data_IF_329693564207
#
_entry.id   IF_329693564207
#
_cell.length_a   1.000
_cell.length_b   1.000
_cell.length_c   1.000
_cell.angle_alpha   90.00
_cell.angle_beta   90.00
_cell.angle_gamma   90.00
#
_symmetry.space_group_name_H-M   'P 1'
#
loop_
_entity.id
_entity.type
_entity.pdbx_description
1 polymer ?
#
# COMPACT_ATOMS: atom_id res chain seq x y z
N UNK A 1 -13.68 -50.44 25.51
CA UNK A 1 -13.30 -51.77 25.52
C UNK A 1 -12.95 -51.50 24.26
N UNK A 2 -11.51 -51.99 24.23
CA UNK A 2 -11.23 -53.30 23.96
C UNK A 2 -11.81 -53.92 22.54
N UNK A 3 -10.08 -54.36 21.64
CA UNK A 3 -9.21 -55.40 22.10
C UNK A 3 -8.43 -55.05 20.44
N UNK A 4 -7.13 -54.98 20.61
CA UNK A 4 -6.50 -56.34 20.38
C UNK A 4 -6.83 -56.77 18.64
N UNK A 5 -5.86 -57.15 18.04
CA UNK A 5 -4.32 -57.50 17.52
C UNK A 5 -4.48 -58.09 16.47
N UNK A 6 -2.43 -57.83 16.39
CA UNK A 6 -1.32 -58.99 16.08
C UNK A 6 -1.78 -59.40 14.89
N UNK A 7 -0.61 -59.43 13.99
CA UNK A 7 0.66 -59.54 13.49
C UNK A 7 0.71 -61.34 12.80
N UNK A 8 1.43 -61.12 11.48
CA UNK A 8 2.30 -62.39 11.55
C UNK A 8 2.64 -62.83 10.27
N UNK A 9 3.68 -62.39 9.51
CA UNK A 9 4.78 -63.03 9.04
C UNK A 9 5.23 -63.94 9.44
N UNK A 10 6.12 -65.47 8.39
CA UNK A 10 6.54 -65.09 7.52
C UNK A 10 6.61 -66.83 6.37
N UNK A 11 7.27 -66.60 5.45
CA UNK A 11 8.47 -67.73 4.69
C UNK A 11 8.58 -68.15 3.43
N UNK A 12 9.72 -68.08 2.62
CA UNK A 12 10.50 -68.54 1.92
C UNK A 12 10.47 -69.79 1.27
N UNK A 13 10.96 -69.62 -0.22
CA UNK A 13 11.18 -70.65 -0.59
C UNK A 13 10.95 -70.42 -2.12
N UNK A 14 11.74 -70.31 -3.31
CA UNK A 14 12.85 -71.28 -3.06
C UNK A 14 12.85 -71.77 -4.61
N UNK A 15 13.37 -72.04 -5.89
CA UNK A 15 14.11 -72.63 -6.88
C UNK A 15 13.76 -72.30 -8.49
N UNK A 16 14.66 -71.95 -8.56
CA UNK A 16 15.25 -72.20 -10.32
C UNK A 16 14.89 -72.54 -11.06
N UNK A 17 15.15 -72.09 -12.40
CA UNK A 17 16.00 -72.43 -13.97
C UNK A 17 14.40 -72.38 -15.01
N UNK A 18 14.87 -71.78 -16.13
CA UNK A 18 15.61 -71.84 -17.10
C UNK A 18 15.84 -70.96 -18.30
N UNK A 19 16.95 -70.58 -19.06
CA UNK A 19 17.65 -69.81 -19.85
C UNK A 19 16.53 -70.06 -21.28
N UNK A 20 16.16 -68.76 -21.53
CA UNK A 20 16.06 -68.38 -22.89
C UNK A 20 15.84 -67.29 -23.62
N UNK A 21 17.04 -67.37 -24.53
CA UNK A 21 17.81 -66.20 -24.96
C UNK A 21 16.85 -65.95 -25.93
N UNK A 22 16.32 -64.97 -26.31
CA UNK A 22 15.53 -64.25 -27.46
C UNK A 22 16.56 -62.72 -27.72
N UNK A 23 17.00 -62.69 -28.63
CA UNK A 23 17.87 -61.79 -29.00
C UNK A 23 16.49 -60.31 -29.75
N UNK A 24 15.96 -59.52 -29.21
CA UNK A 24 15.39 -58.68 -30.26
C UNK A 24 16.07 -57.07 -29.98
N UNK A 25 16.44 -57.11 -31.03
CA UNK A 25 17.09 -56.25 -31.55
C UNK A 25 16.41 -54.63 -31.42
N UNK A 26 16.22 -54.21 -30.16
CA UNK A 26 15.92 -52.52 -29.95
C UNK A 26 16.63 -51.51 -30.89
N UNK A 27 16.28 -50.93 -31.89
CA UNK A 27 16.88 -49.71 -32.81
C UNK A 27 16.48 -48.80 -31.62
N UNK A 28 17.26 -48.49 -30.56
CA UNK A 28 17.59 -46.92 -30.19
C UNK A 28 16.96 -45.90 -31.24
N UNK A 29 16.17 -45.50 -31.82
CA UNK A 29 16.08 -44.37 -32.72
C UNK A 29 16.32 -43.02 -31.32
N UNK A 30 17.89 -42.76 -31.17
CA UNK A 30 18.27 -41.68 -30.33
C UNK A 30 17.59 -40.61 -30.97
N UNK A 31 16.28 -40.11 -30.55
CA UNK A 31 16.04 -38.38 -30.55
C UNK A 31 16.52 -37.83 -30.42
N UNK A 32 17.92 -37.07 -31.10
CA UNK A 32 18.91 -36.66 -30.54
C UNK A 32 17.88 -34.85 -30.54
N UNK A 33 17.24 -34.71 -29.13
CA UNK A 33 16.40 -33.32 -28.91
C UNK A 33 17.61 -32.81 -28.71
N UNK A 34 17.87 -31.41 -29.83
CA UNK A 34 18.70 -30.58 -29.99
C UNK A 34 18.36 -29.86 -28.68
N UNK A 35 19.33 -29.25 -27.65
CA UNK A 35 19.15 -28.30 -26.67
C UNK A 35 18.62 -27.07 -26.63
N UNK A 36 17.20 -27.11 -26.34
CA UNK A 36 16.58 -25.73 -26.58
C UNK A 36 17.28 -24.92 -26.59
N UNK A 37 17.45 -23.52 -27.79
CA UNK A 37 18.34 -22.56 -27.91
C UNK A 37 17.47 -21.91 -26.83
N UNK A 38 18.64 -21.77 -25.89
CA UNK A 38 18.50 -20.42 -24.82
C UNK A 38 18.26 -18.99 -25.41
N UNK A 39 18.18 -18.27 -24.22
CA UNK A 39 18.00 -16.79 -24.80
C UNK A 39 19.41 -16.66 -25.09
N UNK A 40 19.78 -14.84 -26.03
CA UNK A 40 20.81 -14.59 -26.66
C UNK A 40 21.51 -14.40 -24.90
N UNK A 41 22.73 -14.32 -25.21
CA UNK A 41 23.79 -13.71 -24.24
C UNK A 41 23.30 -12.10 -24.22
N UNK A 42 22.91 -11.55 -25.01
CA UNK A 42 22.70 -10.09 -25.17
C UNK A 42 21.18 -9.49 -24.53
N UNK A 43 20.09 -10.75 -24.21
CA UNK A 43 19.04 -10.63 -24.23
C UNK A 43 18.64 -9.39 -23.30
N UNK A 44 19.02 -9.64 -22.20
CA UNK A 44 18.91 -9.12 -20.89
C UNK A 44 19.22 -7.59 -21.23
N UNK A 45 20.64 -7.02 -22.24
CA UNK A 45 20.42 -5.46 -22.28
C UNK A 45 19.89 -5.11 -23.24
N UNK A 46 19.53 -5.83 -24.78
CA UNK A 46 18.12 -5.77 -25.48
C UNK A 46 16.86 -5.08 -25.23
N UNK A 47 16.50 -6.32 -24.20
CA UNK A 47 15.33 -5.69 -23.45
C UNK A 47 15.33 -4.57 -22.10
N UNK A 48 16.49 -4.20 -22.02
CA UNK A 48 16.95 -2.79 -21.09
C UNK A 48 16.44 -2.18 -21.72
N UNK A 49 17.52 -1.79 -23.01
CA UNK A 49 17.11 -1.03 -24.37
C UNK A 49 16.09 -1.06 -24.59
N UNK A 50 14.78 -1.82 -24.83
CA UNK A 50 13.40 -1.56 -25.55
C UNK A 50 12.85 -0.62 -23.57
N UNK A 51 13.34 -1.54 -22.60
CA UNK A 51 12.26 -0.52 -21.55
C UNK A 51 12.54 0.80 -21.35
N UNK A 52 14.19 1.19 -21.34
CA UNK A 52 14.97 2.50 -21.17
C UNK A 52 14.27 3.83 -22.58
N UNK A 53 13.76 2.92 -23.92
CA UNK A 53 13.21 3.77 -24.99
C UNK A 53 11.69 3.86 -24.56
N UNK A 54 10.85 3.04 -24.10
CA UNK A 54 9.34 3.22 -23.39
C UNK A 54 9.82 4.39 -22.61
N UNK A 55 10.56 4.44 -21.42
CA UNK A 55 10.86 5.40 -20.42
C UNK A 55 10.93 6.97 -20.71
N UNK A 56 11.59 7.01 -21.87
CA UNK A 56 12.01 8.22 -22.55
C UNK A 56 10.78 8.31 -23.41
N UNK A 57 10.04 7.90 -24.13
CA UNK A 57 8.75 7.95 -24.91
C UNK A 57 7.82 8.64 -23.71
N UNK A 58 7.86 8.50 -22.41
CA UNK A 58 6.61 8.63 -21.60
C UNK A 58 7.46 10.54 -21.15
N UNK A 59 8.42 10.37 -20.59
CA UNK A 59 8.83 11.49 -20.69
C UNK A 59 9.31 12.72 -21.16
N UNK A 60 8.78 12.09 -23.03
CA UNK A 60 8.85 13.10 -24.02
C UNK A 60 7.45 13.33 -24.18
N UNK A 61 6.69 12.99 -23.69
CA UNK A 61 5.11 12.75 -24.33
C UNK A 61 5.26 12.27 -25.93
N UNK A 62 5.82 11.57 -25.42
CA UNK A 62 5.84 10.80 -27.50
C UNK A 62 5.21 9.15 -28.00
N UNK A 63 3.55 9.39 -28.15
CA UNK A 63 2.57 8.26 -28.13
C UNK A 63 3.47 7.28 -28.95
N UNK A 64 3.79 7.83 -30.20
CA UNK A 64 4.76 6.91 -31.16
C UNK A 64 5.76 6.34 -30.86
N UNK A 65 6.83 6.71 -30.29
CA UNK A 65 7.83 6.15 -29.75
C UNK A 65 7.38 5.05 -28.54
N UNK A 66 6.28 5.67 -27.96
CA UNK A 66 5.75 5.08 -26.50
C UNK A 66 4.94 3.63 -27.35
N UNK A 67 4.82 3.50 -28.27
CA UNK A 67 4.05 2.48 -28.73
C UNK A 67 4.77 1.18 -30.04
N UNK A 68 5.91 2.28 -30.27
CA UNK A 68 7.11 1.30 -31.05
C UNK A 68 8.19 0.34 -30.66
N UNK A 69 7.48 0.78 -29.03
CA UNK A 69 8.40 -1.11 -28.27
C UNK A 69 7.61 -2.21 -27.87
N UNK A 70 6.23 -1.93 -28.66
CA UNK A 70 5.25 -3.10 -29.15
C UNK A 70 4.98 -3.58 -30.16
N UNK A 71 5.11 -5.08 -29.96
CA UNK A 71 4.78 -5.82 -31.08
C UNK A 71 3.82 -5.34 -32.02
N UNK A 72 4.13 -5.28 -33.46
CA UNK A 72 3.26 -4.88 -34.65
C UNK A 72 2.14 -5.59 -34.53
N UNK A 73 1.61 -6.70 -34.50
CA UNK A 73 0.93 -7.56 -34.17
C UNK A 73 0.02 -7.65 -33.34
N UNK A 74 0.46 -6.96 -31.88
CA UNK A 74 -0.53 -6.83 -30.71
C UNK A 74 -1.28 -5.54 -30.48
N UNK A 75 -2.30 -5.60 -31.73
CA UNK A 75 -2.72 -3.76 -32.27
C UNK A 75 -3.67 -3.27 -31.03
N UNK A 76 -4.62 -4.69 -30.06
CA UNK A 76 -4.67 -4.01 -28.79
C UNK A 76 -4.10 -3.45 -27.62
N UNK A 77 -2.81 -4.12 -27.53
CA UNK A 77 -2.27 -3.70 -26.46
C UNK A 77 -1.59 -1.99 -26.99
N UNK A 78 -1.67 -2.02 -28.02
CA UNK A 78 -0.81 -0.38 -29.01
C UNK A 78 -1.83 0.33 -28.48
N UNK A 79 -3.29 -0.16 -29.08
CA UNK A 79 -4.09 0.49 -28.81
C UNK A 79 -4.76 1.35 -27.54
N UNK A 80 -4.44 0.77 -26.31
CA UNK A 80 -4.43 0.67 -24.82
C UNK A 80 -3.22 1.42 -23.92
N UNK A 81 -2.36 1.21 -24.51
CA UNK A 81 -0.42 1.56 -24.32
C UNK A 81 -0.98 2.88 -24.84
N UNK A 82 -1.02 3.33 -26.27
CA UNK A 82 -1.31 4.93 -26.76
C UNK A 82 -2.25 5.63 -25.64
N UNK A 83 -3.22 5.13 -25.44
CA UNK A 83 -4.27 5.52 -24.68
C UNK A 83 -3.85 6.26 -23.36
N UNK A 84 -3.20 5.15 -22.37
CA UNK A 84 -2.62 5.08 -21.33
C UNK A 84 -1.58 6.62 -21.21
N UNK A 85 -0.93 6.39 -22.16
CA UNK A 85 0.03 7.76 -22.37
C UNK A 85 -0.52 9.07 -22.56
N UNK A 86 -1.76 9.01 -22.85
CA UNK A 86 -2.65 10.40 -23.21
C UNK A 86 -3.11 10.99 -21.59
N UNK A 87 -3.63 9.88 -20.86
CA UNK A 87 -4.26 9.63 -19.82
C UNK A 87 -3.06 10.74 -18.85
N UNK A 88 -1.83 10.33 -18.97
CA UNK A 88 -0.62 10.97 -18.56
C UNK A 88 -0.07 12.25 -18.80
N UNK A 89 -0.73 13.38 -19.82
CA UNK A 89 -0.44 14.09 -20.43
C UNK A 89 -0.50 15.59 -19.11
N UNK A 90 -0.94 15.56 -18.02
CA UNK A 90 -1.55 16.83 -17.22
C UNK A 90 -0.70 16.76 -16.30
N UNK A 91 0.17 15.14 -16.03
CA UNK A 91 0.66 14.68 -14.67
C UNK A 91 1.55 15.19 -14.69
N UNK A 92 2.34 15.68 -13.36
CA UNK A 92 3.81 16.86 -13.80
C UNK A 92 4.47 15.16 -13.20
N UNK A 93 5.08 14.36 -13.98
CA UNK A 93 6.00 13.77 -13.79
C UNK A 93 7.55 14.18 -14.17
N UNK A 94 8.06 13.88 -13.00
CA UNK A 94 9.76 14.44 -12.67
C UNK A 94 10.45 13.19 -13.33
N UNK A 95 10.25 12.07 -13.00
CA UNK A 95 11.39 10.76 -13.51
C UNK A 95 9.81 9.40 -13.83
N UNK A 96 10.65 8.53 -14.56
CA UNK A 96 10.03 7.41 -15.20
C UNK A 96 11.14 6.55 -15.42
N UNK A 97 10.98 5.50 -14.87
CA UNK A 97 11.77 4.51 -15.16
C UNK A 97 11.58 2.88 -14.88
N UNK A 98 12.19 2.14 -15.78
CA UNK A 98 11.89 0.58 -15.97
C UNK A 98 13.53 -0.06 -14.89
N UNK A 99 13.02 -0.88 -14.47
CA UNK A 99 14.23 -1.98 -14.09
C UNK A 99 13.98 -3.30 -14.30
N UNK A 100 14.65 -4.00 -14.71
CA UNK A 100 14.79 -5.75 -15.28
C UNK A 100 15.08 -5.89 -13.74
N UNK A 101 14.20 -6.85 -13.24
CA UNK A 101 14.66 -7.70 -11.90
C UNK A 101 14.81 -9.23 -12.07
N UNK A 102 14.01 -9.74 -13.10
CA UNK A 102 14.20 -11.02 -13.67
C UNK A 102 14.13 -11.55 -14.85
N UNK A 103 14.48 -12.19 -15.93
CA UNK A 103 14.04 -12.72 -17.13
C UNK A 103 13.82 -14.30 -16.78
N UNK A 104 12.40 -14.72 -17.20
CA UNK A 104 12.36 -16.23 -17.41
C UNK A 104 12.33 -16.41 -19.09
N UNK A 105 13.11 -17.07 -19.49
CA UNK A 105 12.98 -17.62 -20.88
C UNK A 105 11.83 -18.37 -21.52
N UNK A 106 11.34 -18.47 -22.44
CA UNK A 106 10.53 -19.30 -23.58
C UNK A 106 10.86 -19.60 -24.75
N UNK A 107 11.78 -20.08 -24.93
CA UNK A 107 12.72 -20.44 -26.13
C UNK A 107 13.62 -19.17 -26.32
N UNK A 108 13.96 -19.35 -27.30
CA UNK A 108 15.37 -18.12 -28.08
C UNK A 108 14.53 -16.72 -28.55
N UNK A 109 13.33 -16.84 -28.45
CA UNK A 109 12.68 -15.58 -29.01
C UNK A 109 11.89 -14.80 -28.02
N UNK A 110 11.52 -15.85 -27.04
CA UNK A 110 9.98 -14.99 -25.91
C UNK A 110 10.89 -15.35 -24.90
N UNK A 111 10.72 -14.77 -23.69
CA UNK A 111 10.78 -14.21 -22.47
C UNK A 111 9.41 -13.07 -21.78
N UNK A 112 9.28 -13.68 -20.31
CA UNK A 112 8.49 -13.28 -19.06
C UNK A 112 9.47 -12.53 -18.69
N UNK A 113 9.26 -11.20 -18.54
CA UNK A 113 10.38 -10.16 -17.26
C UNK A 113 9.94 -9.71 -16.26
N UNK A 114 10.44 -10.06 -15.55
CA UNK A 114 9.76 -9.30 -14.37
C UNK A 114 10.92 -7.98 -14.26
N UNK A 115 9.82 -6.70 -14.03
CA UNK A 115 10.32 -5.02 -14.16
C UNK A 115 9.74 -4.41 -12.63
N UNK A 116 10.60 -3.90 -12.40
CA UNK A 116 10.31 -2.66 -11.68
C UNK A 116 10.45 -0.84 -12.21
N UNK A 117 8.50 -0.90 -12.03
CA UNK A 117 8.93 0.87 -12.70
C UNK A 117 9.38 1.61 -11.44
N UNK A 118 9.22 2.49 -11.59
CA UNK A 118 9.75 3.88 -10.92
C UNK A 118 9.19 4.90 -10.89
N UNK A 119 8.55 5.97 -10.42
CA UNK A 119 7.92 7.19 -11.12
C UNK A 119 8.06 8.25 -9.73
N UNK A 120 8.09 9.26 -10.65
CA UNK A 120 7.74 10.45 -9.51
C UNK A 120 6.94 11.58 -9.92
N UNK A 121 6.50 12.06 -9.37
CA UNK A 121 5.78 13.48 -9.00
C UNK A 121 6.41 14.66 -8.70
N UNK A 122 6.80 15.58 -9.85
CA UNK A 122 7.75 16.34 -9.82
C UNK A 122 7.35 17.47 -8.67
N UNK A 123 8.24 18.07 -7.65
CA UNK A 123 7.54 18.69 -6.76
C UNK A 123 7.03 18.28 -5.48
N UNK A 124 6.13 16.71 -5.27
CA UNK A 124 6.06 16.16 -4.68
C UNK A 124 6.71 15.11 -3.97
N UNK A 125 7.16 14.14 -5.03
CA UNK A 125 8.06 12.75 -4.69
C UNK A 125 9.86 13.51 -4.04
N UNK A 126 10.15 12.87 -3.17
CA UNK A 126 11.17 12.98 -2.97
C UNK A 126 12.09 11.87 -3.44
N UNK A 127 11.58 10.65 -3.94
CA UNK A 127 11.95 9.28 -3.77
C UNK A 127 11.23 8.50 -5.31
N UNK A 128 11.04 7.68 -5.71
CA UNK A 128 10.29 7.10 -6.57
C UNK A 128 9.19 6.66 -6.21
N UNK A 129 8.09 6.19 -6.98
CA UNK A 129 6.94 5.34 -6.41
C UNK A 129 7.46 4.12 -7.01
N UNK A 130 7.42 3.04 -6.37
CA UNK A 130 7.94 1.60 -7.13
C UNK A 130 6.86 0.64 -7.39
N UNK A 131 6.61 0.39 -8.57
CA UNK A 131 5.52 -0.67 -9.04
C UNK A 131 5.90 -1.28 -9.63
N UNK A 132 5.91 -3.24 -9.37
CA UNK A 132 6.46 -4.16 -10.21
C UNK A 132 5.44 -4.41 -11.15
N UNK A 133 5.95 -5.12 -12.29
CA UNK A 133 4.91 -5.58 -13.40
C UNK A 133 5.73 -6.83 -13.83
N UNK A 134 5.03 -7.44 -14.98
CA UNK A 134 5.55 -8.81 -15.48
C UNK A 134 5.21 -8.37 -16.78
N UNK A 135 6.29 -8.37 -18.03
CA UNK A 135 6.19 -8.13 -19.28
C UNK A 135 6.38 -9.53 -19.54
N UNK A 136 5.54 -9.71 -21.01
CA UNK A 136 5.76 -10.74 -22.30
C UNK A 136 6.65 -10.17 -23.37
N UNK A 137 7.29 -10.69 -23.85
CA UNK A 137 8.46 -9.90 -24.48
C UNK A 137 8.55 -11.22 -25.47
N UNK A 138 8.47 -10.81 -27.28
CA UNK A 138 8.93 -11.19 -28.35
C UNK A 138 10.82 -10.65 -28.86
N UNK A 139 10.75 -11.47 -29.47
CA UNK A 139 12.29 -11.34 -30.33
C UNK A 139 11.89 -10.90 -31.76
N UNK A 140 12.12 -9.88 -32.15
CA UNK A 140 12.11 -9.67 -33.77
C UNK A 140 13.02 -10.30 -34.65
N UNK A 141 12.37 -11.40 -35.89
CA UNK A 141 13.98 -11.91 -36.48
C UNK A 141 14.14 -11.09 -37.45
N UNK A 142 13.39 -10.05 -37.79
CA UNK A 142 14.03 -9.20 -38.91
C UNK A 142 15.02 -8.07 -38.09
N UNK A 143 14.71 -7.41 -37.42
CA UNK A 143 15.31 -6.49 -36.67
C UNK A 143 16.83 -6.71 -35.65
N UNK A 144 15.95 -8.24 -34.68
CA UNK A 144 16.58 -8.80 -33.89
C UNK A 144 15.72 -8.04 -32.25
N UNK A 145 15.10 -6.98 -32.29
CA UNK A 145 14.75 -6.44 -30.86
C UNK A 145 13.73 -6.83 -30.35
N UNK A 146 13.67 -6.86 -29.27
CA UNK A 146 12.75 -6.95 -28.30
C UNK A 146 11.49 -6.17 -28.17
N UNK A 147 9.92 -6.59 -28.25
CA UNK A 147 8.85 -5.98 -28.22
C UNK A 147 8.22 -6.72 -27.31
N UNK A 148 6.95 -5.51 -26.63
CA UNK A 148 5.92 -6.40 -25.46
C UNK A 148 4.88 -6.63 -26.30
N UNK A 149 4.28 -7.82 -25.58
CA UNK A 149 3.04 -8.45 -26.19
C UNK A 149 2.26 -8.99 -25.55
N UNK A 150 2.41 -8.37 -23.96
CA UNK A 150 2.04 -7.69 -22.84
C UNK A 150 2.47 -7.36 -21.78
N UNK A 151 1.81 -6.41 -20.61
CA UNK A 151 1.76 -5.37 -19.98
C UNK A 151 1.32 -5.74 -18.95
N UNK A 152 1.25 -6.38 -17.51
CA UNK A 152 0.46 -6.19 -16.63
C UNK A 152 0.61 -6.52 -15.22
N UNK A 153 0.43 -6.20 -13.74
CA UNK A 153 0.85 -5.99 -12.66
C UNK A 153 1.10 -7.44 -12.31
N UNK A 154 2.14 -7.09 -11.67
CA UNK A 154 2.77 -8.21 -10.85
C UNK A 154 1.60 -8.72 -10.11
N UNK A 155 1.74 -10.48 -9.47
CA UNK A 155 1.15 -10.54 -8.41
C UNK A 155 0.47 -10.02 -7.07
N UNK A 156 -0.55 -9.51 -6.79
CA UNK A 156 -0.61 -8.38 -5.73
C UNK A 156 -0.48 -6.85 -5.92
N UNK A 157 0.07 -6.54 -7.41
CA UNK A 157 0.15 -5.24 -7.86
C UNK A 157 -1.11 -5.06 -8.19
N UNK A 158 -1.44 -3.42 -7.75
CA UNK A 158 -2.41 -2.87 -8.07
C UNK A 158 -2.38 -1.75 -9.66
N UNK A 159 -3.41 -1.46 -9.93
CA UNK A 159 -3.80 -1.04 -11.57
C UNK A 159 -3.55 0.29 -11.34
N UNK A 160 -2.39 1.22 -12.07
CA UNK A 160 -2.25 2.56 -11.52
C UNK A 160 -3.66 3.26 -11.87
N UNK A 161 -3.78 4.93 -11.58
CA UNK A 161 -5.06 5.38 -11.60
C UNK A 161 -4.58 5.76 -13.04
N UNK A 162 -3.60 6.36 -13.68
CA UNK A 162 -3.73 6.36 -15.29
C UNK A 162 -4.24 5.31 -16.49
N UNK A 163 -4.09 4.29 -15.68
CA UNK A 163 -4.78 3.08 -16.48
C UNK A 163 -6.43 2.68 -16.07
N UNK A 164 -6.67 3.82 -15.10
CA UNK A 164 -8.56 3.75 -14.96
C UNK A 164 -9.07 4.51 -15.68
N UNK A 165 -8.32 5.80 -16.23
CA UNK A 165 -9.21 6.70 -17.12
C UNK A 165 -8.45 8.02 -17.03
N UNK A 166 -8.08 8.77 -17.92
CA UNK A 166 -8.28 10.38 -18.22
C UNK A 166 -8.08 10.87 -16.68
N UNK A 167 -6.75 11.14 -16.31
CA UNK A 167 -6.81 12.04 -15.49
C UNK A 167 -6.64 13.58 -15.31
N UNK A 168 -7.34 13.97 -14.42
CA UNK A 168 -7.83 15.24 -14.44
C UNK A 168 -6.85 15.76 -12.62
N UNK A 169 -6.25 16.78 -13.49
CA UNK A 169 -5.30 16.99 -12.39
C UNK A 169 -5.59 18.37 -11.68
N UNK A 170 -5.84 18.85 -10.60
CA UNK A 170 -6.15 20.00 -9.51
C UNK A 170 -4.83 20.04 -8.78
N UNK A 171 -4.13 21.46 -8.74
CA UNK A 171 -3.10 21.79 -7.85
C UNK A 171 -3.76 22.84 -7.06
N UNK A 172 -3.48 22.54 -5.89
CA UNK A 172 -3.50 23.46 -4.39
C UNK A 172 -2.51 24.27 -4.19
N UNK A 173 -2.32 24.75 -3.13
CA UNK A 173 -1.20 25.20 -2.38
C UNK A 173 0.07 24.42 -1.85
N UNK A 174 -0.82 23.30 -1.05
CA UNK A 174 0.04 22.43 -0.53
C UNK A 174 -0.48 20.99 -1.24
N UNK A 175 -1.35 20.93 -1.93
CA UNK A 175 -1.57 19.63 -2.42
C UNK A 175 -2.00 19.26 -3.91
N UNK A 176 -1.79 18.16 -4.74
CA UNK A 176 -1.90 17.36 -5.58
C UNK A 176 -3.05 16.58 -5.88
N UNK A 177 -4.43 16.98 -6.35
CA UNK A 177 -4.88 16.01 -6.35
C UNK A 177 -5.38 15.66 -7.84
N UNK A 178 -5.40 13.95 -7.61
CA UNK A 178 -5.51 13.59 -9.45
C UNK A 178 -6.64 12.71 -9.35
N UNK A 179 -7.57 12.86 -9.91
CA UNK A 179 -8.96 12.52 -9.91
C UNK A 179 -9.69 11.71 -11.18
N UNK A 180 -10.08 10.31 -11.63
CA UNK A 180 -10.07 9.77 -12.35
C UNK A 180 -11.92 9.87 -12.55
N UNK A 181 -12.58 9.47 -13.95
CA UNK A 181 -13.87 9.45 -13.86
C UNK A 181 -14.57 11.04 -13.06
N UNK A 182 -14.13 12.01 -12.10
CA UNK A 182 -14.77 12.77 -11.36
C UNK A 182 -14.96 14.27 -11.52
N UNK A 183 -15.82 15.08 -11.81
CA UNK A 183 -15.93 16.24 -11.81
C UNK A 183 -14.79 17.30 -11.32
N UNK A 184 -14.76 18.16 -11.89
CA UNK A 184 -12.90 18.71 -11.76
C UNK A 184 -13.23 19.92 -10.17
N UNK A 185 -14.47 20.46 -9.92
CA UNK A 185 -15.68 21.27 -9.04
C UNK A 185 -15.14 20.28 -7.94
N UNK A 186 -15.23 18.92 -7.84
CA UNK A 186 -15.24 17.73 -6.54
C UNK A 186 -13.87 17.92 -6.10
N UNK A 187 -12.60 17.49 -7.19
CA UNK A 187 -11.88 17.22 -7.18
C UNK A 187 -10.71 18.71 -6.53
N UNK A 188 -11.63 20.13 -6.72
CA UNK A 188 -10.75 21.35 -6.16
C UNK A 188 -11.33 21.39 -4.85
N UNK A 189 -12.85 21.16 -4.08
CA UNK A 189 -13.06 21.20 -2.97
C UNK A 189 -12.27 20.07 -1.99
N UNK A 190 -11.91 19.04 -2.47
CA UNK A 190 -10.18 18.08 -1.98
C UNK A 190 -9.59 18.43 -2.01
N UNK A 191 -8.69 19.37 -2.97
CA UNK A 191 -7.74 20.29 -3.21
C UNK A 191 -7.71 21.44 -2.13
N UNK A 192 -9.00 22.53 -1.75
CA UNK A 192 -9.30 23.20 -0.16
C UNK A 192 -9.04 22.39 0.57
N UNK A 193 -9.57 21.22 0.54
CA UNK A 193 -9.42 20.41 1.98
C UNK A 193 -8.10 20.29 2.46
N UNK A 194 -7.59 19.55 1.64
CA UNK A 194 -5.72 19.18 1.79
C UNK A 194 -5.24 20.05 2.13
N UNK A 195 -5.20 21.77 1.65
CA UNK A 195 -4.85 22.54 1.46
C UNK A 195 -4.83 23.20 3.21
N UNK A 196 -5.95 23.18 3.74
CA UNK A 196 -6.43 23.44 5.20
C UNK A 196 -5.73 22.19 6.18
N UNK A 197 -5.74 21.03 5.66
CA UNK A 197 -4.79 19.88 6.45
C UNK A 197 -3.66 20.24 6.72
N UNK A 198 -2.67 20.79 5.62
CA UNK A 198 -1.29 20.20 5.61
C UNK A 198 -1.13 21.59 6.41
N UNK A 199 -0.81 22.88 7.36
CA UNK A 199 -1.07 23.42 7.81
C UNK A 199 -1.55 23.02 9.44
N UNK A 200 -2.59 22.71 9.22
CA UNK A 200 -3.28 22.09 10.35
C UNK A 200 -2.02 20.82 11.37
N UNK A 201 -1.80 19.72 9.99
CA UNK A 201 -0.60 18.95 10.64
C UNK A 201 0.87 19.48 11.47
N UNK A 202 1.00 20.67 10.30
CA UNK A 202 2.73 21.37 10.70
C UNK A 202 2.40 21.94 11.81
N UNK A 203 1.22 22.45 12.17
CA UNK A 203 0.89 22.75 13.97
C UNK A 203 0.87 21.83 14.71
N UNK A 204 0.52 20.15 14.34
CA UNK A 204 0.36 19.39 15.02
C UNK A 204 1.69 18.20 15.27
N UNK A 205 2.05 18.45 14.04
CA UNK A 205 3.27 17.75 14.08
C UNK A 205 4.74 18.75 13.93
N UNK A 206 5.84 19.21 14.65
CA UNK A 206 7.04 19.51 14.92
C UNK A 206 7.89 19.18 14.00
N UNK A 207 7.66 18.11 12.91
CA UNK A 207 9.20 17.59 12.90
C UNK A 207 9.40 18.10 11.10
N UNK A 208 10.41 18.28 10.74
CA UNK A 208 10.33 18.55 9.37
C UNK A 208 10.14 16.86 8.19
N UNK A 209 8.76 17.94 7.54
CA UNK A 209 8.01 16.93 6.82
C UNK A 209 7.90 17.58 5.02
N UNK A 210 7.85 17.04 3.87
CA UNK A 210 7.61 17.47 2.91
C UNK A 210 6.32 18.76 2.87
N UNK A 211 5.75 18.93 3.83
CA UNK A 211 4.71 19.74 3.81
C UNK A 211 3.63 20.32 2.26
N UNK A 212 3.64 18.72 1.89
CA UNK A 212 2.51 18.98 1.21
C UNK A 212 2.26 17.37 0.78
N UNK A 213 0.59 17.00 -0.26
CA UNK A 213 0.16 15.63 -0.11
C UNK A 213 0.13 15.49 -1.54
N UNK A 214 -0.01 13.98 -1.90
CA UNK A 214 -0.94 13.74 -3.10
C UNK A 214 -1.70 12.82 -2.83
N UNK A 215 -3.02 13.56 -3.29
CA UNK A 215 -4.17 12.67 -3.27
C UNK A 215 -4.74 12.31 -4.03
N UNK A 216 -5.63 10.70 -4.37
CA UNK A 216 -5.59 10.06 -5.85
C UNK A 216 -7.28 9.52 -5.31
N UNK A 217 -7.93 10.44 -6.47
CA UNK A 217 -9.17 9.94 -6.04
C UNK A 217 -10.10 9.11 -7.39
N UNK A 218 -10.02 7.85 -7.24
CA UNK A 218 -10.12 6.70 -8.11
C UNK A 218 -12.05 7.33 -8.74
N UNK A 219 -12.72 6.59 -9.58
CA UNK A 219 -13.83 6.94 -10.00
C UNK A 219 -14.67 6.15 -9.11
N UNK A 220 -14.60 5.19 -8.69
CA UNK A 220 -15.30 4.06 -7.80
C UNK A 220 -14.71 3.26 -6.68
N UNK A 221 -15.33 3.04 -5.66
CA UNK A 221 -14.44 1.93 -4.76
C UNK A 221 -14.02 0.62 -5.22
N UNK A 222 -14.55 -0.10 -6.32
CA UNK A 222 -13.81 -0.98 -7.18
C UNK A 222 -12.37 -0.47 -7.78
N UNK A 223 -12.39 0.80 -8.10
CA UNK A 223 -11.21 1.04 -8.64
C UNK A 223 -10.15 1.46 -7.77
N UNK A 224 -10.46 2.01 -6.71
CA UNK A 224 -9.89 2.19 -5.52
C UNK A 224 -9.32 0.84 -5.07
N UNK A 225 -10.00 -0.21 -5.09
CA UNK A 225 -9.34 -1.52 -4.57
C UNK A 225 -8.37 -2.51 -6.02
N UNK A 226 -8.84 -1.56 -6.84
CA UNK A 226 -7.64 -1.97 -8.04
C UNK A 226 -6.58 -1.36 -7.89
N UNK A 227 -6.47 -0.71 -7.36
CA UNK A 227 -5.41 0.77 -6.96
C UNK A 227 -4.58 0.40 -6.30
N UNK A 228 -5.25 -0.39 -5.37
CA UNK A 228 -4.71 -0.88 -3.78
C UNK A 228 -3.86 -2.18 -3.96
N UNK A 229 -4.42 -3.09 -5.21
CA UNK A 229 -4.41 -4.38 -4.96
C UNK A 229 -4.81 -5.47 -4.40
N UNK A 230 -6.59 -4.92 -3.72
CA UNK A 230 -7.02 -5.11 -2.58
C UNK A 230 -8.36 -5.45 -2.86
N UNK A 231 -9.21 -5.83 -2.46
CA UNK A 231 -10.47 -6.32 -2.56
C UNK A 231 -11.70 -4.89 -2.42
N UNK A 232 -12.56 -4.35 -3.45
CA UNK A 232 -13.10 -3.50 -3.02
C UNK A 232 -13.98 -3.28 -1.23
N UNK A 233 -14.43 -4.68 -1.67
CA UNK A 233 -14.95 -5.02 0.11
C UNK A 233 -14.31 -4.57 1.37
N UNK A 234 -12.70 -4.57 1.56
CA UNK A 234 -12.47 -3.81 2.72
C UNK A 234 -12.41 -2.36 2.49
N UNK A 235 -12.55 -1.55 1.63
CA UNK A 235 -12.78 -0.23 1.61
C UNK A 235 -14.14 0.60 1.60
N UNK A 236 -15.40 -0.37 2.10
CA UNK A 236 -16.71 0.15 1.28
C UNK A 236 -16.95 1.24 2.56
N UNK A 237 -16.41 1.16 3.81
CA UNK A 237 -16.76 2.02 4.61
C UNK A 237 -15.44 2.90 4.86
N UNK A 238 -14.34 3.11 4.65
CA UNK A 238 -13.29 3.39 4.42
C UNK A 238 -13.53 5.01 3.54
N UNK A 239 -13.33 6.08 3.84
CA UNK A 239 -13.84 7.62 3.21
C UNK A 239 -12.07 7.58 2.62
N UNK A 240 -11.25 7.21 3.38
CA UNK A 240 -9.74 7.62 2.69
C UNK A 240 -8.92 6.71 3.25
N UNK A 241 -7.46 6.35 2.63
CA UNK A 241 -6.50 5.88 3.13
C UNK A 241 -5.13 6.23 2.66
N UNK A 242 -3.97 6.46 3.66
CA UNK A 242 -2.49 6.52 3.46
C UNK A 242 -1.55 5.39 2.80
N UNK A 243 -0.87 5.01 1.71
CA UNK A 243 -0.12 3.96 1.16
C UNK A 243 0.78 4.41 2.04
N UNK A 244 1.38 3.17 2.40
CA UNK A 244 2.37 2.49 3.22
C UNK A 244 2.08 2.30 5.02
N UNK A 245 0.69 2.62 5.32
CA UNK A 245 0.46 2.91 6.65
C UNK A 245 1.18 1.25 7.52
N UNK A 246 0.76 0.34 6.88
CA UNK A 246 1.35 -0.81 7.16
C UNK A 246 2.69 -1.21 7.03
N UNK A 247 3.13 -0.94 7.81
CA UNK A 247 4.69 -1.28 7.94
C UNK A 247 5.57 -1.15 6.78
N UNK A 248 5.24 -0.24 6.45
CA UNK A 248 5.86 0.42 5.00
C UNK A 248 7.69 0.53 5.33
N UNK A 249 8.49 0.63 4.38
CA UNK A 249 10.01 1.44 4.63
C UNK A 249 9.98 2.56 5.37
N UNK A 250 11.02 2.22 6.24
CA UNK A 250 11.26 4.09 6.77
C UNK A 250 11.92 5.08 5.76
N UNK A 251 11.96 4.57 4.79
CA UNK A 251 11.90 5.30 2.99
C UNK A 251 10.52 5.36 2.69
N UNK A 252 9.95 5.84 2.79
CA UNK A 252 8.33 5.62 2.03
C UNK A 252 8.10 7.16 1.82
N UNK A 253 9.49 6.94 0.11
CA UNK A 253 9.33 8.61 -0.57
C UNK A 253 8.52 9.33 -0.95
N UNK A 254 6.76 8.85 -0.90
CA UNK A 254 6.37 8.99 -1.95
C UNK A 254 4.46 8.59 -1.91
N UNK A 255 4.34 8.89 -0.23
CA UNK A 255 2.95 8.19 0.46
C UNK A 255 1.87 9.05 -0.60
N UNK A 256 0.54 8.47 -0.83
CA UNK A 256 -0.67 8.60 -1.64
C UNK A 256 -1.88 8.53 -0.54
N UNK A 257 -2.46 9.61 -0.56
CA UNK A 257 -3.67 9.95 0.17
C UNK A 257 -4.95 9.09 -0.99
N UNK A 258 -5.43 7.95 -0.74
CA UNK A 258 -6.52 7.86 -1.39
C UNK A 258 -7.73 7.71 -1.17
N UNK A 259 -8.58 8.49 -1.62
CA UNK A 259 -9.86 9.05 -1.34
C UNK A 259 -10.93 7.74 -1.82
N UNK A 260 -11.91 7.41 -1.07
CA UNK A 260 -13.36 6.27 -1.84
C UNK A 260 -13.82 7.78 -1.99
N UNK A 261 -14.60 7.90 -3.36
CA UNK A 261 -15.16 8.62 -3.22
C UNK A 261 -16.68 8.51 -3.00
N UNK A 262 -17.26 7.02 -3.18
CA UNK A 262 -18.74 6.80 -2.74
C UNK A 262 -18.89 7.55 -0.96
N UNK A 263 -17.55 6.82 -0.08
CA UNK A 263 -17.87 7.08 1.44
C UNK A 263 -17.06 8.72 1.53
N UNK A 264 -16.26 9.12 1.24
CA UNK A 264 -16.07 10.66 1.31
C UNK A 264 -17.48 11.41 1.24
N UNK A 265 -17.45 11.28 0.15
CA UNK A 265 -19.11 12.20 -0.51
C UNK A 265 -20.29 12.21 0.81
N UNK A 266 -20.29 11.09 1.97
CA UNK A 266 -21.73 11.08 2.56
C UNK A 266 -21.04 11.60 3.85
N UNK A 267 -19.74 12.28 4.06
CA UNK A 267 -19.05 13.08 4.82
C UNK A 267 -19.39 14.56 4.92
N UNK A 268 -20.13 15.45 5.94
CA UNK A 268 -20.20 16.28 5.79
C UNK A 268 -18.58 17.08 5.54
N UNK A 269 -18.96 18.51 5.24
CA UNK A 269 -17.58 19.20 5.63
C UNK A 269 -16.32 18.96 6.84
N UNK A 270 -17.22 19.08 7.83
CA UNK A 270 -16.47 18.66 9.01
C UNK A 270 -15.72 16.95 9.17
N UNK A 271 -16.58 16.24 8.49
CA UNK A 271 -15.73 14.72 8.26
C UNK A 271 -14.72 14.68 7.71
N UNK A 272 -15.28 15.47 5.89
CA UNK A 272 -14.23 15.76 5.21
C UNK A 272 -12.94 16.33 5.78
N UNK A 273 -12.57 17.16 6.38
CA UNK A 273 -11.41 17.70 6.69
C UNK A 273 -10.74 16.78 7.98
N UNK A 274 -11.70 15.95 8.75
CA UNK A 274 -10.98 15.13 9.68
C UNK A 274 -10.46 14.17 8.92
N UNK A 275 -11.59 13.67 7.89
CA UNK A 275 -10.29 12.35 7.22
C UNK A 275 -8.93 12.74 6.55
N UNK A 276 -9.33 14.09 5.69
CA UNK A 276 -8.10 14.50 5.30
C UNK A 276 -6.77 15.20 6.20
N UNK A 277 -7.04 15.56 7.35
CA UNK A 277 -6.30 15.57 8.28
C UNK A 277 -5.57 14.90 9.06
N UNK A 278 -6.02 13.47 9.49
CA UNK A 278 -5.54 12.01 9.61
C UNK A 278 -5.00 11.77 8.85
N UNK A 279 -5.16 11.67 7.44
CA UNK A 279 -4.50 10.80 6.20
C UNK A 279 -3.29 11.62 6.06
N UNK A 280 -2.67 13.02 6.06
CA UNK A 280 -2.46 13.86 5.95
C UNK A 280 -1.09 13.68 7.21
N UNK A 281 -1.87 13.40 8.22
CA UNK A 281 -0.95 13.19 9.43
C UNK A 281 0.16 11.90 9.44
N UNK A 282 -0.65 11.10 8.66
CA UNK A 282 0.00 9.82 8.49
C UNK A 282 1.67 10.21 7.36
N UNK A 283 1.12 10.70 6.34
CA UNK A 283 2.37 11.30 5.84
C UNK A 283 3.70 11.92 6.32
N UNK A 284 3.06 12.76 7.47
CA UNK A 284 3.74 14.04 7.83
C UNK A 284 4.67 12.94 9.16
N UNK A 285 4.00 11.91 9.62
CA UNK A 285 4.64 10.89 10.60
C UNK A 285 5.40 9.67 10.21
N UNK A 286 5.53 9.66 8.91
CA UNK A 286 5.69 8.46 8.14
C UNK A 286 7.72 8.05 8.64
N UNK A 287 8.37 9.21 8.40
CA UNK A 287 9.83 8.81 8.84
C UNK A 287 9.38 8.22 10.38
N UNK A 288 8.42 8.74 11.39
CA UNK A 288 9.11 8.14 12.72
C UNK A 288 7.68 6.77 12.94
N UNK A 289 7.27 6.54 12.26
CA UNK A 289 6.26 5.30 12.06
C UNK A 289 7.30 4.35 11.73
N UNK A 290 7.17 3.03 12.67
CA UNK A 290 7.93 1.87 12.37
C UNK A 290 7.23 0.70 13.05
N UNK A 291 7.61 -0.57 12.85
CA UNK A 291 7.07 -1.84 13.38
C UNK A 291 7.15 -1.36 14.79
N UNK A 292 7.55 -0.94 15.29
CA UNK A 292 7.62 -0.66 16.99
C UNK A 292 6.27 0.29 17.52
N UNK A 293 5.80 1.06 16.78
CA UNK A 293 4.89 2.17 16.68
C UNK A 293 3.59 1.07 16.47
N UNK A 294 2.87 1.18 17.76
CA UNK A 294 1.20 0.59 17.88
C UNK A 294 0.56 1.06 17.18
N UNK A 295 -0.79 0.95 16.62
CA UNK A 295 -1.88 1.09 15.86
C UNK A 295 -2.78 2.14 16.56
N UNK A 296 -2.82 1.73 17.99
CA UNK A 296 -3.11 2.96 18.57
C UNK A 296 -2.95 3.80 18.73
N UNK A 297 -1.27 4.00 18.87
CA UNK A 297 -0.35 5.58 18.71
C UNK A 297 -0.26 6.00 17.33
N UNK A 298 -0.08 5.04 16.42
CA UNK A 298 -0.31 5.66 15.01
C UNK A 298 -1.98 6.32 14.70
N UNK A 299 -2.99 5.27 14.75
CA UNK A 299 -4.18 6.09 14.59
C UNK A 299 -4.83 7.41 15.65
N UNK A 300 -4.61 7.34 16.78
CA UNK A 300 -4.51 7.78 17.88
C UNK A 300 -3.91 9.61 17.85
N UNK A 301 -3.06 9.47 17.07
CA UNK A 301 -2.47 10.82 17.00
C UNK A 301 -2.79 11.03 15.82
N UNK A 302 -3.31 10.56 15.00
CA UNK A 302 -3.68 10.87 13.56
C UNK A 302 -5.33 11.74 13.60
N UNK A 303 -5.91 10.76 14.38
CA UNK A 303 -7.42 11.41 14.97
C UNK A 303 -7.03 12.68 16.26
N UNK A 304 -5.88 12.51 16.85
CA UNK A 304 -5.68 13.89 17.89
C UNK A 304 -5.30 15.37 17.08
N UNK A 305 -4.45 14.82 16.32
CA UNK A 305 -3.81 15.72 15.57
C UNK A 305 -5.55 16.32 14.53
N UNK A 306 -6.82 15.65 13.99
CA UNK A 306 -7.72 15.75 13.26
C UNK A 306 -8.86 16.46 14.20
N UNK A 307 -9.01 16.13 15.47
CA UNK A 307 -9.81 16.89 16.14
C UNK A 307 -9.04 17.94 17.07
N UNK A 308 -8.20 18.50 17.52
CA UNK A 308 -7.48 19.61 18.37
C UNK A 308 -7.95 20.39 18.55
N UNK A 309 -8.19 20.99 17.27
CA UNK A 309 -8.94 22.25 17.09
C UNK A 309 -10.24 22.50 16.89
N UNK A 310 -10.84 21.91 17.21
CA UNK A 310 -12.25 21.37 16.74
C UNK A 310 -13.15 21.51 18.03
N UNK A 311 -14.49 22.21 17.78
CA UNK A 311 -15.24 22.66 19.01
C UNK A 311 -16.26 21.13 19.54
N UNK A 312 -15.90 20.31 18.72
CA UNK A 312 -16.88 19.25 19.30
C UNK A 312 -16.72 18.09 20.94
N UNK A 313 -17.07 17.95 21.54
CA UNK A 313 -17.08 17.14 22.88
C UNK A 313 -16.13 15.77 22.39
N UNK A 314 -16.15 15.31 23.54
CA UNK A 314 -15.43 14.09 23.17
C UNK A 314 -16.26 13.18 23.09
N UNK A 315 -17.70 13.30 23.57
CA UNK A 315 -18.88 11.99 23.22
C UNK A 315 -19.57 12.13 21.64
N UNK A 316 -18.79 13.32 21.05
CA UNK A 316 -19.31 13.47 20.37
C UNK A 316 -18.49 13.00 18.95
N UNK A 317 -17.11 12.96 19.43
CA UNK A 317 -15.87 12.06 18.48
C UNK A 317 -15.97 10.94 18.83
N UNK A 318 -15.84 10.71 20.23
CA UNK A 318 -16.28 8.99 21.08
C UNK A 318 -18.14 8.79 20.63
N UNK A 319 -18.45 8.35 20.18
CA UNK A 319 -19.92 7.89 20.57
C UNK A 319 -19.88 6.46 20.98
N UNK A 320 -19.06 5.39 19.74
CA UNK A 320 -19.57 4.05 20.58
C UNK A 320 -18.62 4.04 21.93
N UNK A 321 -17.91 4.61 22.10
CA UNK A 321 -16.89 3.99 23.85
C UNK A 321 -17.95 5.25 24.76
N UNK A 322 -18.34 6.28 24.53
CA UNK A 322 -19.45 6.61 25.35
C UNK A 322 -20.27 6.18 25.60
N UNK A 323 -21.00 5.17 24.49
CA UNK A 323 -22.36 4.23 24.60
C UNK A 323 -21.58 2.91 25.57
N UNK A 324 -20.35 2.75 25.65
CA UNK A 324 -19.95 1.41 26.43
C UNK A 324 -19.82 2.17 27.87
N UNK A 325 -19.10 3.04 27.94
CA UNK A 325 -19.20 3.65 29.23
C UNK A 325 -20.68 3.98 30.34
N UNK A 326 -21.56 4.33 29.39
CA UNK A 326 -22.73 4.34 29.84
C UNK A 326 -23.44 3.37 29.97
N UNK A 327 -22.75 2.44 29.29
CA UNK A 327 -23.67 1.10 29.53
C UNK A 327 -23.03 -0.10 30.48
N UNK A 328 -22.21 0.41 31.58
CA UNK A 328 -21.15 0.00 32.43
C UNK A 328 -20.36 -0.53 32.18
N UNK A 329 -19.92 -0.90 30.35
CA UNK A 329 -18.64 -1.26 30.07
C UNK A 329 -17.23 -0.77 29.59
N UNK A 330 -16.73 0.12 30.56
CA UNK A 330 -15.91 1.28 29.95
C UNK A 330 -14.85 -0.52 29.66
N UNK A 331 -14.14 0.52 28.31
CA UNK A 331 -12.25 -0.54 27.96
C UNK A 331 -11.86 -0.84 29.00
N UNK A 332 -11.23 -2.09 29.32
CA UNK A 332 -10.32 -2.13 30.50
C UNK A 332 -8.72 -2.10 30.54
N UNK A 333 -8.59 -2.14 28.91
CA UNK A 333 -6.75 -1.77 28.57
C UNK A 333 -7.14 -1.09 27.57
N UNK A 334 -5.75 -0.67 27.01
CA UNK A 334 -5.28 0.42 25.68
C UNK A 334 -5.82 -0.82 24.69
N UNK A 335 -6.55 -0.12 23.06
CA UNK A 335 -6.26 -0.86 22.07
C UNK A 335 -5.23 -1.66 21.51
N UNK A 336 -5.24 -3.11 21.01
CA UNK A 336 -4.08 -3.53 20.66
C UNK A 336 -4.25 -3.40 19.07
N UNK A 337 -3.25 -3.84 18.34
CA UNK A 337 -3.30 -4.22 16.73
C UNK A 337 -4.61 -4.95 16.44
N UNK A 338 -4.55 -5.79 16.69
CA UNK A 338 -6.01 -6.84 16.61
C UNK A 338 -7.36 -6.00 16.54
N UNK A 339 -7.13 -5.27 17.22
CA UNK A 339 -8.92 -4.19 17.57
C UNK A 339 -8.90 -3.39 16.05
N UNK A 340 -7.81 -3.22 15.68
CA UNK A 340 -8.03 -2.42 14.33
C UNK A 340 -8.10 -3.15 12.79
N UNK A 341 -8.31 -4.27 12.66
CA UNK A 341 -8.24 -5.36 12.20
C UNK A 341 -9.98 -5.47 11.33
N UNK A 342 -10.05 -5.35 10.06
CA UNK A 342 -11.02 -5.77 9.26
C UNK A 342 -12.10 -7.09 10.29
N UNK A 343 -12.95 -6.28 11.14
CA UNK A 343 -13.92 -7.41 11.23
C UNK A 343 -15.44 -7.08 11.28
N UNK A 344 -15.92 -8.27 11.72
CA UNK A 344 -17.45 -8.14 11.14
C UNK A 344 -18.04 -7.32 12.25
N UNK A 345 -17.27 -6.75 13.07
CA UNK A 345 -18.07 -6.23 14.74
C UNK A 345 -17.31 -4.52 14.35
N UNK A 346 -17.94 -3.63 13.86
CA UNK A 346 -17.49 -2.20 13.28
C UNK A 346 -17.28 -1.22 14.61
N UNK A 347 -18.35 -1.47 15.56
CA UNK A 347 -18.35 -1.05 17.08
C UNK A 347 -16.82 -0.93 17.51
N UNK A 348 -15.97 -2.45 17.12
CA UNK A 348 -15.03 -2.86 18.30
C UNK A 348 -14.23 -2.21 17.02
N UNK A 349 -13.99 -1.87 16.05
CA UNK A 349 -13.33 -1.20 15.30
C UNK A 349 -13.24 0.62 15.78
N UNK A 350 -14.61 1.17 15.81
CA UNK A 350 -14.18 2.58 16.14
C UNK A 350 -14.00 2.81 17.48
N UNK A 351 -14.35 1.98 18.57
CA UNK A 351 -14.10 1.91 19.92
C UNK A 351 -12.49 1.83 19.95
N UNK A 352 -11.63 1.23 18.85
CA UNK A 352 -10.43 1.22 19.03
C UNK A 352 -9.89 2.64 18.62
N UNK A 353 -10.15 3.17 17.52
CA UNK A 353 -9.87 4.39 17.09
C UNK A 353 -10.18 5.57 18.32
N UNK A 354 -11.32 5.52 18.40
CA UNK A 354 -11.36 6.69 19.94
C UNK A 354 -10.61 6.55 21.41
N UNK A 355 -10.81 4.89 21.14
CA UNK A 355 -9.36 5.03 22.74
C UNK A 355 -7.98 5.17 22.41
N UNK A 356 -7.08 4.93 21.16
CA UNK A 356 -6.24 5.94 20.60
C UNK A 356 -6.25 6.96 20.65
N UNK A 357 -7.08 7.64 20.58
CA UNK A 357 -7.26 9.02 20.35
C UNK A 357 -7.50 9.64 21.75
N UNK A 358 -8.19 9.03 22.38
CA UNK A 358 -8.11 9.67 24.09
C UNK A 358 -6.81 9.12 24.50
N UNK A 359 -6.07 8.44 24.15
CA UNK A 359 -4.28 8.19 24.57
C UNK A 359 -3.81 9.08 24.40
N UNK A 360 -3.80 9.41 22.97
CA UNK A 360 -3.47 10.65 22.69
C UNK A 360 -3.45 12.22 23.06
N UNK A 361 -5.07 12.05 23.27
CA UNK A 361 -5.55 13.58 24.22
C UNK A 361 -4.97 13.61 25.60
N UNK A 362 -5.32 12.66 26.18
CA UNK A 362 -4.27 12.40 28.18
C UNK A 362 -3.42 12.80 27.90
N UNK A 363 -1.99 12.32 26.89
CA UNK A 363 -1.05 12.29 26.94
C UNK A 363 -0.86 13.92 26.52
N UNK A 364 -1.15 14.87 25.61
CA UNK A 364 -1.53 16.04 25.19
C UNK A 364 -1.77 16.62 26.53
N UNK A 365 -3.13 16.43 27.07
CA UNK A 365 -3.96 17.63 28.41
C UNK A 365 -2.38 17.37 29.56
N UNK A 366 -2.29 16.26 29.90
CA UNK A 366 -1.53 16.05 31.12
C UNK A 366 0.05 16.31 31.38
N UNK A 367 1.09 15.77 30.09
CA UNK A 367 2.21 15.95 30.04
C UNK A 367 2.49 17.10 28.97
N UNK A 368 1.60 17.41 28.40
CA UNK A 368 1.85 18.65 26.72
C UNK A 368 2.17 17.83 25.80
N UNK A 369 1.66 18.64 24.75
CA UNK A 369 1.50 18.29 23.43
C UNK A 369 3.46 17.82 22.95
N UNK A 370 4.53 18.61 23.76
CA UNK A 370 5.96 18.46 23.35
C UNK A 370 6.14 16.54 23.98
N UNK A 371 5.57 16.36 24.97
CA UNK A 371 5.71 15.54 25.21
C UNK A 371 4.83 14.56 24.62
N UNK A 372 3.82 14.01 23.82
CA UNK A 372 3.25 13.59 23.20
C UNK A 372 3.91 13.36 21.75
N UNK A 373 4.66 14.49 21.14
CA UNK A 373 5.44 14.21 20.42
C UNK A 373 6.75 13.41 20.31
N UNK A 374 7.72 13.83 21.37
CA UNK A 374 8.58 12.79 22.15
C UNK A 374 8.24 11.17 22.62
N UNK A 375 7.29 11.02 23.07
CA UNK A 375 6.35 9.58 22.99
C UNK A 375 6.37 9.09 21.94
N UNK A 376 5.98 9.76 20.76
CA UNK A 376 5.33 9.20 19.79
C UNK A 376 6.84 8.45 18.94
N UNK A 377 7.74 9.77 18.91
CA UNK A 377 9.18 9.26 18.83
C UNK A 377 10.56 8.44 19.42
N UNK A 378 10.09 8.14 20.58
CA UNK A 378 10.74 7.62 21.38
C UNK A 378 10.13 6.07 20.97
N UNK A 379 8.61 5.83 20.74
CA UNK A 379 8.06 4.68 20.39
C UNK A 379 8.64 3.93 18.94
N UNK A 380 8.33 5.29 18.05
CA UNK A 380 9.01 4.49 16.88
C UNK A 380 10.26 4.66 16.42
N UNK A 381 11.14 5.15 17.23
CA UNK A 381 12.77 4.92 17.26
C UNK A 381 12.99 3.75 17.38
N UNK A 382 12.59 2.96 18.63
CA UNK A 382 12.60 1.86 19.25
C UNK A 382 13.09 0.51 18.02
N UNK A 383 14.15 -0.26 18.41
CA UNK A 383 14.21 -1.47 18.08
C UNK A 383 13.36 -2.31 17.30
N UNK A 384 12.09 -2.55 17.99
CA UNK A 384 11.27 -4.00 17.57
C UNK A 384 9.87 -3.16 18.67
N UNK A 385 8.92 -4.02 18.32
CA UNK A 385 7.93 -4.39 18.90
C UNK A 385 7.60 -4.20 20.29
N UNK A 386 8.38 -5.59 20.95
CA UNK A 386 8.45 -5.52 22.44
C UNK A 386 9.42 -4.54 23.20
N UNK A 387 8.67 -3.77 24.63
CA UNK A 387 9.36 -2.86 25.11
C UNK A 387 9.21 -1.81 24.59
N UNK A 388 8.75 -0.97 23.58
CA UNK A 388 8.43 0.50 22.75
C UNK A 388 7.96 0.86 23.72
N UNK A 389 6.46 0.55 23.97
CA UNK A 389 5.83 1.48 24.83
C UNK A 389 6.43 1.73 26.31
N UNK A 390 6.49 0.47 27.15
CA UNK A 390 7.04 0.75 28.30
C UNK A 390 8.15 1.58 28.37
N UNK A 391 9.69 1.61 27.58
CA UNK A 391 10.60 2.31 27.69
C UNK A 391 10.05 3.69 27.32
N UNK A 392 9.30 3.99 26.75
CA UNK A 392 8.51 5.94 26.14
C UNK A 392 7.94 6.01 27.69
N UNK A 393 6.70 5.19 28.19
CA UNK A 393 6.64 5.53 28.72
C UNK A 393 7.06 6.06 30.37
N UNK A 394 8.16 5.37 30.51
CA UNK A 394 9.11 5.88 31.75
C UNK A 394 9.74 7.02 31.22
N UNK A 395 11.06 6.86 30.02
CA UNK A 395 11.92 7.73 29.71
C UNK A 395 10.72 9.24 29.41
N UNK A 396 10.21 9.34 29.13
CA UNK A 396 9.41 10.78 28.31
C UNK A 396 8.49 10.58 29.10
N UNK A 397 7.14 10.22 29.79
CA UNK A 397 6.14 10.54 30.74
C UNK A 397 6.20 10.05 32.20
N UNK A 398 7.53 9.42 32.50
CA UNK A 398 7.89 8.99 34.03
C UNK A 398 7.05 8.17 34.58
N UNK A 399 5.97 7.34 33.87
CA UNK A 399 4.83 6.46 34.23
C UNK A 399 5.19 5.20 33.63
N UNK A 400 4.12 4.27 34.55
CA UNK A 400 4.54 3.02 34.03
C UNK A 400 3.35 2.32 33.15
N UNK A 401 3.46 1.48 32.90
CA UNK A 401 1.71 0.79 31.49
C UNK A 401 1.02 0.70 32.47
N UNK A 402 1.17 0.42 33.67
CA UNK A 402 -0.09 0.05 34.73
C UNK A 402 -0.52 1.14 35.27
N UNK A 403 0.16 2.38 35.67
CA UNK A 403 -0.52 3.76 36.11
C UNK A 403 -0.91 4.40 34.55
N UNK A 404 -0.53 4.57 33.48
CA UNK A 404 -0.82 4.88 32.19
C UNK A 404 -1.88 4.21 32.18
N UNK A 405 -2.55 3.02 32.23
CA UNK A 405 -3.55 2.25 31.46
C UNK A 405 -4.54 2.62 32.57
N UNK A 406 -4.30 2.80 34.05
CA UNK A 406 -5.62 3.12 35.02
C UNK A 406 -5.60 4.33 34.88
N UNK A 407 -5.09 5.52 34.25
CA UNK A 407 -5.01 7.01 34.17
C UNK A 407 -6.08 6.86 33.01
N UNK A 408 -5.64 6.08 31.90
CA UNK A 408 -6.06 6.30 30.58
C UNK A 408 -7.91 5.70 30.76
N UNK A 409 -8.51 4.84 31.58
CA UNK A 409 -9.66 4.58 31.50
C UNK A 409 -10.32 5.25 32.75
N UNK A 410 -9.82 6.27 34.00
CA UNK A 410 -10.16 6.97 34.67
C UNK A 410 -10.75 8.17 33.72
N UNK A 411 -9.83 8.36 32.92
CA UNK A 411 -9.73 9.66 31.69
C UNK A 411 -11.09 9.86 30.80
N UNK A 412 -11.06 8.27 30.25
CA UNK A 412 -12.31 8.06 29.45
C UNK A 412 -13.57 8.55 30.25
N UNK A 413 -13.83 7.41 31.10
CA UNK A 413 -14.88 7.72 31.97
C UNK A 413 -15.18 9.07 32.82
N UNK A 414 -14.48 9.99 33.01
CA UNK A 414 -14.22 11.24 33.24
C UNK A 414 -14.95 12.24 31.89
N UNK A 415 -14.45 12.15 30.86
CA UNK A 415 -14.79 12.24 29.60
C UNK A 415 -16.34 11.79 28.79
N UNK A 416 -16.86 10.93 29.11
CA UNK A 416 -17.34 10.22 28.40
C UNK A 416 -18.70 9.80 28.80
N UNK A 417 -18.55 9.62 30.21
CA UNK A 417 -19.66 9.29 31.23
C UNK A 417 -20.36 10.42 31.69
#
# INVERSE_FOLDING_TARGET
MADQGRTAEPARGGRRRAAGAVLAALLCAAACSAPAKGLPDTAAADIRATLDRRAAAVMHHDPDAYVSVVARDATDLRAAQRKELGHLADMPIGSWTYRLTDISPHGADRATADVRLGYRIKGYDSAPVSVDRVLDLERDEADGRWYLTADRPAQGGGRQLWQQGDVEVVRGEHSLVLGVGRPREELTGIADTADRAVPAVSGAWPEKWAGRVVVLVPDTVQDMGELLGSPAANYRGIAAVTTGETGGSKTAPADRVIVNPQAYALLGGFGQRVVLTHETTHVATRTRTSSATPTWLSEGFADWAAYRDGERTAAEVAPELADAVRSGEPPAALPTDGDFGFTEDPDRLARAYEGGWLACELIAERWGEEKLFAFYRAVGGHSGRDGAVEQALHEVLGTTPQDFTARWREYVRDRLG
#
